data_IF_541370587799
#
_entry.id   IF_541370587799
#
_cell.length_a   1.000
_cell.length_b   1.000
_cell.length_c   1.000
_cell.angle_alpha   90.00
_cell.angle_beta   90.00
_cell.angle_gamma   90.00
#
_symmetry.space_group_name_H-M   'P 1'
#
loop_
_entity.id
_entity.type
_entity.pdbx_description
1 polymer ?
#
# COMPACT_ATOMS: atom_id res chain seq x y z
N UNK A 1 9.81 3.51 -6.11
CA UNK A 1 7.93 3.77 -4.96
C UNK A 1 7.95 2.70 -4.19
N UNK A 2 7.55 2.56 -3.26
CA UNK A 2 6.85 1.51 -2.16
C UNK A 2 5.68 2.10 -1.98
N UNK A 3 4.72 0.98 -1.57
CA UNK A 3 3.15 1.16 -1.14
C UNK A 3 2.80 0.36 -0.36
N UNK A 4 2.45 1.09 0.74
CA UNK A 4 2.29 0.29 1.85
C UNK A 4 3.54 -0.59 2.67
N UNK A 5 4.19 -0.10 2.93
CA UNK A 5 5.41 -0.79 3.61
C UNK A 5 4.66 -1.29 5.59
N UNK A 6 4.64 -2.00 5.83
CA UNK A 6 4.27 -2.31 6.80
C UNK A 6 5.09 -3.30 7.64
N UNK A 7 5.05 -2.48 9.24
CA UNK A 7 5.99 -3.14 10.16
C UNK A 7 5.01 -3.67 11.68
N UNK A 8 5.31 -4.59 12.29
CA UNK A 8 4.68 -5.21 12.96
C UNK A 8 3.16 -5.00 13.49
N UNK A 9 2.61 -4.60 12.96
CA UNK A 9 0.70 -4.43 12.70
C UNK A 9 0.48 -5.78 11.64
N UNK A 10 -0.77 -6.55 11.86
CA UNK A 10 -1.92 -7.02 11.18
C UNK A 10 -2.47 -6.09 10.62
N UNK A 11 -2.62 -6.34 9.38
CA UNK A 11 -3.08 -5.13 7.93
C UNK A 11 -4.13 -5.80 7.35
N UNK A 12 -4.90 -5.78 6.63
CA UNK A 12 -5.77 -6.16 5.14
C UNK A 12 -5.63 -5.37 4.42
N UNK A 13 -4.95 -5.80 3.31
CA UNK A 13 -5.13 -4.66 2.24
C UNK A 13 -5.87 -4.96 1.03
N UNK A 14 -7.07 -4.83 0.82
CA UNK A 14 -7.83 -4.61 -0.44
C UNK A 14 -8.39 -4.04 -1.57
N UNK A 15 -8.65 -4.62 -2.62
CA UNK A 15 -9.14 -3.81 -3.20
C UNK A 15 -8.42 -2.32 -4.04
N UNK A 16 -7.08 -2.60 -4.08
CA UNK A 16 -6.27 -1.16 -4.44
C UNK A 16 -5.87 -1.99 -6.04
N UNK A 17 -5.26 -0.84 -6.53
CA UNK A 17 -4.82 -0.86 -7.93
C UNK A 17 -3.37 -0.38 -8.14
N UNK A 18 -2.59 -1.05 -7.77
CA UNK A 18 -0.67 -0.86 -8.04
C UNK A 18 -0.82 -0.69 -10.21
N UNK A 19 -0.37 0.39 -9.96
CA UNK A 19 0.12 0.82 -11.61
C UNK A 19 1.82 1.06 -11.22
N UNK A 20 2.05 0.44 -12.16
CA UNK A 20 3.81 1.13 -12.30
C UNK A 20 4.71 0.29 -11.16
N UNK A 21 4.84 -0.17 -10.47
CA UNK A 21 5.25 0.15 -8.98
C UNK A 21 7.15 -0.08 -9.07
N UNK A 22 7.98 0.80 -8.97
CA UNK A 22 9.62 0.30 -9.50
C UNK A 22 9.88 -0.62 -8.11
N UNK A 23 9.61 -0.49 -6.86
CA UNK A 23 10.19 -1.59 -6.08
C UNK A 23 9.34 -2.45 -5.58
N UNK A 24 7.97 -1.76 -5.01
CA UNK A 24 6.91 -3.44 -4.86
C UNK A 24 5.69 -2.28 -3.82
N UNK A 25 4.58 -3.17 -4.54
CA UNK A 25 3.34 -2.85 -4.09
C UNK A 25 3.06 -2.92 -2.34
N UNK A 26 2.71 -4.35 -1.99
CA UNK A 26 2.78 -4.84 -0.38
C UNK A 26 3.72 -5.54 0.27
N UNK A 27 4.33 -4.67 1.51
CA UNK A 27 5.35 -4.60 1.80
C UNK A 27 5.74 -4.92 3.09
N UNK A 28 6.03 -6.42 3.59
CA UNK A 28 6.11 -6.41 4.78
C UNK A 28 7.42 -6.48 5.19
N UNK A 29 7.53 -5.92 6.82
CA UNK A 29 8.87 -6.25 7.41
C UNK A 29 8.62 -6.52 9.21
N UNK A 30 9.38 -6.59 9.54
CA UNK A 30 9.87 -6.30 11.61
C UNK A 30 8.13 -6.89 11.93
N UNK A 31 8.19 -8.47 11.10
CA UNK A 31 7.00 -9.32 11.57
C UNK A 31 5.65 -8.71 11.58
N UNK A 32 4.97 -7.98 10.70
CA UNK A 32 4.16 -7.98 10.45
C UNK A 32 3.37 -9.33 9.70
N UNK A 33 2.11 -9.10 9.59
CA UNK A 33 1.09 -9.73 9.28
C UNK A 33 0.43 -9.49 8.18
N UNK A 34 0.33 -9.17 6.67
CA UNK A 34 -0.40 -9.01 5.77
C UNK A 34 -1.29 -10.09 5.36
N UNK A 35 -2.56 -9.68 5.37
CA UNK A 35 -3.49 -10.08 4.27
C UNK A 35 -3.63 -9.20 2.76
N UNK A 36 -2.98 -9.43 1.96
CA UNK A 36 -3.29 -9.31 0.46
C UNK A 36 -4.26 -9.86 -0.24
N UNK A 37 -5.63 -8.99 -0.42
CA UNK A 37 -6.82 -10.01 -1.05
C UNK A 37 -7.64 -8.87 -1.84
N UNK A 38 -8.11 -9.50 -3.36
CA UNK A 38 -8.36 -9.01 -4.30
C UNK A 38 -7.99 -7.76 -4.65
N UNK A 39 -6.57 -7.65 -5.37
CA UNK A 39 -5.97 -6.65 -5.46
C UNK A 39 -5.75 -6.95 -6.58
N UNK A 40 -4.93 -5.26 -7.46
CA UNK A 40 -4.43 -5.64 -8.57
C UNK A 40 -3.01 -5.26 -9.13
N UNK A 41 -2.50 -5.70 -9.46
CA UNK A 41 -1.26 -5.35 -9.67
C UNK A 41 -0.55 -5.53 -11.40
N UNK A 42 -0.72 -3.89 -11.76
CA UNK A 42 -0.11 -4.15 -13.04
C UNK A 42 1.34 -3.61 -13.33
N UNK A 43 2.33 -3.63 -13.75
CA UNK A 43 3.99 -3.95 -13.88
C UNK A 43 4.48 -3.25 -13.01
N UNK A 44 4.59 -3.97 -11.50
CA UNK A 44 4.83 -4.01 -10.76
C UNK A 44 6.14 -4.82 -10.34
N UNK A 45 7.40 -3.70 -10.37
CA UNK A 45 8.65 -4.90 -10.32
C UNK A 45 8.01 -6.00 -8.92
N UNK A 46 7.96 -5.72 -7.89
CA UNK A 46 7.57 -6.88 -6.97
C UNK A 46 6.60 -6.40 -6.18
N UNK A 47 5.06 -7.47 -7.02
CA UNK A 47 3.89 -6.77 -6.24
C UNK A 47 3.57 -7.14 -4.93
N UNK A 48 3.98 -8.12 -4.27
CA UNK A 48 4.30 -8.48 -3.03
C UNK A 48 6.05 -8.71 -2.51
N UNK A 49 6.24 -8.11 -0.96
CA UNK A 49 7.90 -8.10 -0.94
C UNK A 49 7.74 -8.40 0.62
N UNK A 50 8.73 -9.85 1.29
CA UNK A 50 8.99 -9.61 2.84
C UNK A 50 10.66 -9.03 2.41
N UNK A 51 10.92 -8.20 3.65
CA UNK A 51 12.51 -8.16 4.27
C UNK A 51 12.87 -9.30 4.30
N UNK A 52 14.15 -9.15 4.20
CA UNK A 52 15.83 -10.05 3.70
C UNK A 52 14.91 -11.60 3.56
N UNK A 53 13.88 -11.93 2.30
CA UNK A 53 13.35 -13.24 2.25
C UNK A 53 12.84 -13.15 0.35
N UNK A 54 12.95 -14.07 0.30
CA UNK A 54 12.22 -14.22 -1.41
C UNK A 54 12.89 -13.41 -1.94
N UNK A 55 12.30 -12.41 -2.96
CA UNK A 55 13.27 -11.71 -4.04
C UNK A 55 13.63 -10.51 -3.24
N UNK A 56 13.85 -10.42 -1.96
CA UNK A 56 14.52 -8.85 -1.06
C UNK A 56 15.51 -9.66 -0.55
N UNK A 57 16.11 -11.62 -0.68
CA UNK A 57 16.57 -12.08 0.34
C UNK A 57 18.45 -11.87 0.31
N UNK A 58 19.04 -10.98 -1.06
CA UNK A 58 20.37 -9.98 -0.86
C UNK A 58 20.27 -8.65 -0.29
N UNK A 59 19.09 -8.46 0.08
CA UNK A 59 19.02 -7.20 0.86
C UNK A 59 19.17 -6.15 -0.06
N UNK A 60 18.62 -5.98 -1.14
CA UNK A 60 19.43 -5.09 -2.27
C UNK A 60 18.53 -3.31 -1.43
N UNK A 61 18.68 -2.86 -0.52
CA UNK A 61 18.04 -1.76 -0.43
C UNK A 61 16.72 -1.45 -0.37
N UNK A 62 15.90 -2.41 -0.32
CA UNK A 62 14.78 -2.12 -0.63
C UNK A 62 13.63 -1.82 0.62
N UNK A 63 13.96 -2.24 1.85
CA UNK A 63 14.23 -2.28 2.76
C UNK A 63 15.38 -1.71 4.01
N UNK A 64 15.38 -1.42 5.26
CA UNK A 64 16.33 -0.82 6.18
C UNK A 64 17.39 -2.61 7.02
N UNK A 65 16.76 -3.20 6.25
CA UNK A 65 18.07 -4.36 6.99
C UNK A 65 17.14 -5.18 7.97
N UNK A 66 15.81 -4.64 8.30
CA UNK A 66 15.10 -5.27 9.44
C UNK A 66 14.15 -6.76 8.71
N UNK A 67 14.17 -7.37 10.04
CA UNK A 67 13.28 -8.71 9.59
C UNK A 67 12.42 -8.83 8.44
N UNK A 68 12.20 -9.63 8.52
CA UNK A 68 10.42 -10.32 7.05
C UNK A 68 9.50 -10.24 8.11
N UNK A 69 8.50 -10.40 7.35
CA UNK A 69 7.22 -10.11 7.88
C UNK A 69 6.32 -11.40 7.13
N UNK A 70 5.29 -11.93 7.39
CA UNK A 70 4.49 -13.07 6.42
C UNK A 70 3.05 -12.31 6.09
N UNK A 71 3.24 -12.36 4.14
CA UNK A 71 2.10 -12.41 3.26
C UNK A 71 1.10 -13.11 3.10
N UNK A 72 -0.02 -13.32 3.40
CA UNK A 72 -1.13 -14.47 2.80
C UNK A 72 -1.42 -13.89 1.75
N UNK A 73 -1.38 -14.42 0.55
CA UNK A 73 -1.99 -13.72 -0.85
C UNK A 73 -3.38 -14.13 -1.19
N UNK A 74 -4.45 -14.07 -1.43
CA UNK A 74 -5.78 -14.49 -2.38
C UNK A 74 -6.47 -13.87 -3.41
N UNK A 75 -6.77 -14.08 -4.29
CA UNK A 75 -7.73 -13.91 -5.33
C UNK A 75 -6.82 -12.58 -5.72
N UNK A 76 -5.66 -12.23 -6.12
CA UNK A 76 -5.01 -11.01 -6.49
C UNK A 76 -4.95 -11.22 -8.42
N UNK A 77 -4.92 -10.41 -8.92
CA UNK A 77 -4.52 -9.86 -10.41
C UNK A 77 -3.02 -9.33 -10.31
N UNK A 78 -1.91 -10.38 -10.86
CA UNK A 78 -1.01 -9.96 -11.11
C UNK A 78 -0.22 -9.75 -12.48
N UNK A 79 -0.21 -8.30 -13.34
CA UNK A 79 -0.06 -8.93 -14.75
C UNK A 79 1.34 -7.48 -14.93
N UNK A 80 1.99 -8.47 -15.64
CA UNK A 80 3.89 -7.85 -15.88
C UNK A 80 4.31 -7.56 -14.96
N UNK A 81 4.66 -8.14 -13.81
CA UNK A 81 5.33 -8.18 -13.04
C UNK A 81 6.58 -8.63 -13.03
N UNK A 82 7.67 -8.47 -12.62
CA UNK A 82 8.99 -8.80 -12.80
C UNK A 82 9.45 -10.03 -12.01
N UNK A 83 9.01 -10.22 -10.97
CA UNK A 83 9.24 -11.65 -9.88
C UNK A 83 8.78 -11.46 -8.02
N UNK A 84 8.13 -12.75 -8.21
CA UNK A 84 7.39 -12.85 -7.01
C UNK A 84 8.04 -14.32 -6.32
N UNK A 85 8.25 -14.60 -5.26
CA UNK A 85 8.32 -15.85 -4.94
C UNK A 85 7.39 -16.35 -3.58
N UNK A 86 6.58 -17.50 -4.27
CA UNK A 86 5.49 -17.93 -2.91
C UNK A 86 6.00 -19.03 -2.49
N UNK A 87 5.61 -19.40 -1.07
CA UNK A 87 5.48 -20.14 0.15
C UNK A 87 5.33 -21.74 -1.02
N UNK A 88 4.31 -21.49 -1.06
CA UNK A 88 3.61 -23.18 -1.57
C UNK A 88 3.10 -23.44 -3.06
N UNK A 89 3.76 -22.32 -3.78
CA UNK A 89 2.90 -22.54 -5.41
C UNK A 89 4.02 -21.89 -6.42
N UNK A 90 4.26 -22.41 -7.80
CA UNK A 90 4.60 -21.67 -8.66
C UNK A 90 4.25 -20.44 -8.98
N UNK A 91 4.60 -19.36 -8.78
CA UNK A 91 4.19 -17.89 -9.45
C UNK A 91 3.76 -17.50 -10.52
N UNK A 92 3.55 -16.34 -10.96
CA UNK A 92 2.49 -15.85 -12.21
C UNK A 92 4.22 -15.44 -12.99
N UNK A 93 5.18 -15.32 -12.41
CA UNK A 93 6.38 -14.79 -13.11
C UNK A 93 7.15 -16.28 -13.50
N UNK A 94 6.87 -17.16 -13.62
CA UNK A 94 7.31 -18.55 -13.31
C UNK A 94 8.49 -18.99 -12.55
N UNK A 95 8.40 -18.25 -11.07
CA UNK A 95 9.20 -18.12 -10.01
C UNK A 95 8.66 -19.89 -9.14
N UNK A 96 9.53 -21.10 -8.88
CA UNK A 96 9.62 -21.83 -8.20
C UNK A 96 9.33 -21.40 -6.32
N UNK A 97 7.83 -22.45 -6.22
CA UNK A 97 7.97 -22.48 -5.03
C UNK A 97 8.91 -22.30 -4.06
N UNK A 98 8.90 -21.74 -2.83
CA UNK A 98 10.51 -21.74 -1.82
C UNK A 98 9.69 -21.52 -0.30
N UNK A 99 9.08 -22.80 0.75
CA UNK A 99 8.94 -22.87 1.71
C UNK A 99 9.78 -22.23 2.48
N UNK A 100 11.08 -22.24 2.27
CA UNK A 100 12.01 -21.32 3.36
C UNK A 100 12.58 -20.04 3.37
N UNK A 101 11.89 -19.54 1.85
CA UNK A 101 12.17 -17.98 1.83
C UNK A 101 11.54 -18.12 0.43
N UNK A 102 10.30 -16.73 1.23
CA UNK A 102 9.59 -16.33 0.32
C UNK A 102 9.12 -14.84 0.51
N UNK A 103 8.41 -14.19 -0.75
CA UNK A 103 7.75 -12.73 -0.97
C UNK A 103 5.91 -13.17 -0.02
N UNK A 104 5.48 -14.59 -0.48
CA UNK A 104 3.98 -14.51 0.39
C UNK A 104 3.30 -16.43 0.15
N UNK A 105 2.87 -16.33 0.59
CA UNK A 105 1.71 -17.52 1.00
C UNK A 105 0.52 -17.34 0.17
N UNK A 106 0.66 -17.73 -0.63
CA UNK A 106 -0.77 -17.96 -1.89
C UNK A 106 -1.75 -19.32 -1.00
N UNK A 107 -3.00 -18.38 -0.45
CA UNK A 107 -3.76 -18.93 -0.11
C UNK A 107 -4.98 -19.71 -0.75
N UNK A 108 -5.96 -20.87 -0.65
CA UNK A 108 -6.58 -20.66 -1.76
C UNK A 108 -8.01 -20.87 -1.32
N UNK A 109 -7.86 -20.17 -0.42
CA UNK A 109 -9.54 -19.42 -0.06
C UNK A 109 -9.20 -18.35 1.02
N UNK A 110 -10.16 -17.10 1.02
CA UNK A 110 -10.41 -16.11 2.15
C UNK A 110 -9.64 -16.48 3.41
N UNK A 111 -11.10 -17.55 3.99
CA UNK A 111 -10.57 -18.12 5.04
C UNK A 111 -9.41 -19.36 5.54
N UNK A 112 -8.49 -19.45 4.69
CA UNK A 112 -7.46 -20.66 4.70
C UNK A 112 -6.63 -19.84 5.27
N UNK A 113 -6.08 -20.62 6.46
CA UNK A 113 -4.98 -19.95 7.26
C UNK A 113 -3.52 -20.42 7.65
N UNK A 114 -2.83 -19.64 7.48
CA UNK A 114 -1.39 -19.80 7.05
C UNK A 114 -0.70 -21.15 7.96
N UNK A 115 -0.48 -21.82 7.72
CA UNK A 115 0.52 -22.71 8.83
C UNK A 115 1.33 -22.31 9.65
N UNK A 116 1.71 -22.81 10.70
CA UNK A 116 3.17 -22.11 11.74
C UNK A 116 4.24 -22.53 11.34
N UNK A 117 4.38 -23.37 10.24
CA UNK A 117 5.86 -23.92 9.47
C UNK A 117 6.13 -23.00 9.16
N UNK A 118 5.64 -22.24 8.13
CA UNK A 118 5.83 -21.53 7.43
C UNK A 118 6.01 -20.01 8.48
N UNK A 119 7.64 -19.31 8.78
CA UNK A 119 7.96 -18.62 9.43
C UNK A 119 8.91 -17.43 8.17
N UNK A 120 9.03 -16.40 8.82
CA UNK A 120 10.12 -15.48 8.05
C UNK A 120 11.32 -16.12 8.68
N UNK A 121 12.89 -15.95 7.40
CA UNK A 121 13.89 -16.37 7.40
C UNK A 121 15.01 -15.79 8.56
N UNK A 122 14.65 -14.08 9.45
CA UNK A 122 14.78 -13.78 9.63
C UNK A 122 13.80 -13.25 11.00
N UNK A 123 14.29 -14.05 12.32
CA UNK A 123 13.65 -13.43 13.38
C UNK A 123 11.76 -14.66 13.96
N UNK A 124 12.31 -15.71 12.76
CA UNK A 124 11.22 -16.86 13.02
C UNK A 124 9.95 -16.64 13.17
N UNK A 125 9.41 -15.43 13.29
CA UNK A 125 8.20 -14.86 12.90
C UNK A 125 7.14 -15.49 11.93
N UNK A 126 6.02 -16.71 12.38
CA UNK A 126 4.85 -16.62 11.94
C UNK A 126 3.83 -15.42 11.34
N UNK A 127 2.88 -16.02 10.23
CA UNK A 127 1.65 -15.47 10.12
C UNK A 127 0.99 -16.04 11.08
N UNK A 128 0.20 -14.52 11.97
CA UNK A 128 -0.53 -14.35 13.14
C UNK A 128 -2.18 -14.94 12.93
N UNK A 129 -2.47 -15.27 12.04
CA UNK A 129 -3.66 -15.82 11.34
C UNK A 129 -5.18 -14.46 12.30
N UNK A 130 -5.19 -13.24 11.58
CA UNK A 130 -5.98 -12.12 12.03
C UNK A 130 -6.93 -12.31 11.74
N UNK A 131 -7.10 -12.75 10.25
CA UNK A 131 -7.92 -12.34 9.12
C UNK A 131 -8.99 -13.56 9.58
N UNK A 132 -8.90 -14.41 9.99
CA UNK A 132 -9.41 -15.81 10.21
C UNK A 132 -9.72 -15.88 11.65
N UNK A 133 -9.20 -14.86 12.61
CA UNK A 133 -9.26 -14.73 13.97
C UNK A 133 -10.00 -13.86 14.50
N UNK A 134 -10.60 -12.81 13.76
CA UNK A 134 -10.69 -11.16 14.07
C UNK A 134 -11.97 -11.27 13.49
N UNK A 135 -12.71 -10.27 13.54
CA UNK A 135 -14.04 -9.42 12.68
C UNK A 135 -13.11 -8.29 11.94
N UNK A 136 -12.73 -8.72 10.95
CA UNK A 136 -12.54 -7.23 9.89
C UNK A 136 -13.45 -6.28 9.69
N UNK A 137 -14.92 -6.26 10.20
CA UNK A 137 -15.83 -5.48 9.77
C UNK A 137 -16.10 -5.46 8.14
N UNK A 138 -15.47 -6.24 7.51
CA UNK A 138 -15.70 -6.56 5.92
C UNK A 138 -17.04 -7.79 6.22
N UNK A 139 -18.21 -6.88 5.45
CA UNK A 139 -19.42 -7.80 4.67
C UNK A 139 -18.84 -8.44 3.76
N UNK A 140 -19.25 -10.02 3.89
CA UNK A 140 -19.12 -11.20 2.94
C UNK A 140 -19.64 -10.81 1.50
N UNK A 141 -18.96 -11.01 0.24
CA UNK A 141 -19.43 -9.85 -1.39
C UNK A 141 -19.21 -9.01 -1.19
N UNK A 142 -18.69 -7.76 -0.19
CA UNK A 142 -18.53 -6.11 -0.64
C UNK A 142 -16.99 -6.23 -1.14
N UNK A 143 -16.42 -7.16 -1.49
CA UNK A 143 -15.09 -6.72 -2.11
C UNK A 143 -15.53 -7.11 -3.95
N UNK A 144 -14.69 -5.93 -4.50
CA UNK A 144 -14.79 -6.38 -5.84
C UNK A 144 -13.94 -7.23 -6.11
N UNK A 145 -14.13 -8.26 -7.64
CA UNK A 145 -12.99 -9.39 -7.77
C UNK A 145 -11.97 -8.05 -8.62
N UNK A 146 -11.13 -8.55 -8.03
CA UNK A 146 -9.55 -8.31 -8.66
C UNK A 146 -9.89 -7.38 -10.06
N UNK A 147 -9.91 -8.46 -11.05
CA UNK A 147 -10.10 -7.94 -12.18
C UNK A 147 -10.95 -6.24 -12.69
N UNK A 148 -12.02 -5.98 -11.97
CA UNK A 148 -12.80 -4.84 -11.58
C UNK A 148 -11.57 -3.64 -10.81
N UNK A 149 -10.90 -4.30 -10.02
CA UNK A 149 -10.53 -3.18 -9.39
C UNK A 149 -9.64 -2.02 -10.24
N UNK A 150 -9.04 -2.29 -11.22
CA UNK A 150 -8.86 -0.87 -12.26
C UNK A 150 -10.05 -0.30 -12.54
N UNK A 151 -10.78 -0.39 -13.03
CA UNK A 151 -12.45 0.24 -13.42
C UNK A 151 -12.34 0.85 -12.56
N UNK A 152 -12.99 0.19 -11.60
CA UNK A 152 -13.52 0.91 -10.53
C UNK A 152 -12.77 1.72 -9.63
N UNK A 153 -11.38 1.78 -9.13
CA UNK A 153 -10.74 2.55 -8.42
C UNK A 153 -10.64 4.21 -9.54
N UNK A 154 -10.41 3.53 -11.01
CA UNK A 154 -10.13 4.47 -11.99
C UNK A 154 -11.07 5.78 -12.09
N UNK A 155 -12.52 4.94 -12.20
CA UNK A 155 -13.71 5.25 -12.28
C UNK A 155 -13.96 7.45 -11.77
N UNK A 156 -14.84 8.02 -12.58
CA UNK A 156 -14.50 9.58 -12.13
C UNK A 156 -15.38 9.81 -10.28
N UNK A 157 -15.32 8.23 -9.75
CA UNK A 157 -15.83 8.53 -8.35
C UNK A 157 -15.40 7.43 -7.64
N UNK A 158 -14.35 7.29 -8.19
CA UNK A 158 -13.50 5.97 -7.63
C UNK A 158 -12.10 6.70 -6.92
N UNK A 159 -11.54 6.62 -6.16
CA UNK A 159 -10.68 6.38 -5.04
C UNK A 159 -9.26 6.92 -5.66
N UNK A 160 -9.04 6.42 -7.27
CA UNK A 160 -7.85 7.48 -7.77
C UNK A 160 -8.69 8.48 -8.89
N UNK A 161 -9.43 8.45 -8.45
CA UNK A 161 -10.04 9.86 -9.90
C UNK A 161 -8.83 10.95 -9.06
N UNK A 162 -8.45 11.95 -9.95
CA UNK A 162 -7.77 12.41 -9.59
C UNK A 162 -8.45 13.93 -9.31
N UNK A 163 -8.42 14.49 -8.55
CA UNK A 163 -8.99 15.74 -7.92
C UNK A 163 -10.65 15.73 -8.12
N UNK A 164 -10.95 14.44 -7.68
CA UNK A 164 -12.54 13.94 -7.62
C UNK A 164 -12.99 14.17 -9.01
N UNK A 165 -12.46 13.41 -9.89
CA UNK A 165 -12.57 13.23 -11.63
C UNK A 165 -12.31 14.63 -12.29
N UNK A 166 -11.87 15.83 -12.19
CA UNK A 166 -11.91 17.18 -12.15
C UNK A 166 -10.45 17.12 -13.19
N UNK A 167 -9.59 16.28 -12.85
CA UNK A 167 -7.93 15.81 -13.73
C UNK A 167 -8.18 14.80 -14.37
N UNK A 168 -8.09 14.86 -15.63
CA UNK A 168 -7.94 13.65 -16.36
C UNK A 168 -6.20 13.08 -16.71
N UNK A 169 -6.24 11.66 -16.50
CA UNK A 169 -4.69 11.70 -16.66
C UNK A 169 -4.52 9.92 -17.05
N UNK A 170 -4.19 9.79 -18.37
CA UNK A 170 -3.94 7.94 -18.82
C UNK A 170 -2.35 7.67 -18.33
N UNK A 171 -2.47 6.82 -17.59
CA UNK A 171 -1.31 6.08 -16.89
C UNK A 171 -0.59 5.45 -18.90
N UNK A 172 0.73 5.33 -19.17
CA UNK A 172 0.78 4.59 -20.40
C UNK A 172 2.12 3.61 -19.80
N UNK A 173 2.35 2.89 -20.39
CA UNK A 173 3.55 1.78 -20.43
C UNK A 173 4.79 2.52 -20.49
N UNK A 174 4.94 3.72 -20.67
CA UNK A 174 6.13 4.85 -20.40
C UNK A 174 6.40 5.06 -19.08
N UNK A 175 5.47 4.66 -18.05
CA UNK A 175 5.50 5.30 -16.93
C UNK A 175 5.51 4.39 -16.14
N UNK A 176 5.78 3.01 -16.53
CA UNK A 176 6.08 1.94 -15.72
C UNK A 176 8.13 1.65 -15.85
N UNK A 177 8.25 2.42 -16.89
CA UNK A 177 9.63 1.93 -17.31
C UNK A 177 10.82 3.69 -16.60
N UNK A 178 9.95 4.38 -16.71
CA UNK A 178 10.63 6.10 -16.44
C UNK A 178 10.15 6.53 -15.20
N UNK A 179 11.52 6.63 -13.77
CA UNK A 179 11.10 6.93 -12.80
C UNK A 179 11.28 8.31 -12.53
N UNK A 180 11.32 9.22 -13.65
CA UNK A 180 11.62 10.60 -13.10
C UNK A 180 10.24 10.85 -12.83
N UNK A 181 10.16 12.07 -12.20
CA UNK A 181 8.84 12.87 -11.79
C UNK A 181 8.09 13.33 -13.50
N UNK A 182 7.33 12.85 -13.76
CA UNK A 182 6.23 13.13 -14.79
C UNK A 182 6.12 14.74 -14.43
N UNK A 183 6.39 15.60 -15.26
CA UNK A 183 6.76 16.71 -15.33
C UNK A 183 5.14 17.85 -15.21
N UNK A 184 4.54 17.15 -16.39
CA UNK A 184 2.89 17.63 -17.01
C UNK A 184 2.01 17.14 -15.71
N UNK A 185 2.27 15.65 -15.35
CA UNK A 185 1.27 15.67 -14.41
C UNK A 185 1.66 16.39 -12.71
N UNK A 186 2.65 16.64 -12.75
CA UNK A 186 3.40 17.40 -11.52
C UNK A 186 2.52 18.36 -12.00
N UNK A 187 2.93 18.97 -12.83
CA UNK A 187 2.32 20.76 -13.24
C UNK A 187 0.64 20.81 -12.97
N UNK A 188 -0.18 19.25 -13.37
CA UNK A 188 -1.56 19.39 -13.60
C UNK A 188 -2.00 19.20 -12.07
N UNK A 189 -1.11 18.50 -11.24
CA UNK A 189 -1.76 18.20 -10.00
C UNK A 189 -1.47 19.38 -8.73
N UNK A 190 -0.67 20.28 -9.13
CA UNK A 190 0.21 21.95 -8.52
C UNK A 190 -0.64 22.47 -8.65
N UNK A 191 -1.26 22.75 -10.09
CA UNK A 191 -2.07 23.93 -10.60
C UNK A 191 -3.34 23.34 -9.78
N UNK A 192 -3.71 21.97 -9.71
CA UNK A 192 -5.08 22.04 -9.33
C UNK A 192 -5.77 23.07 -8.05
N UNK A 193 -7.06 23.36 -8.28
CA UNK A 193 -7.62 24.11 -6.83
C UNK A 193 -8.49 23.43 -6.33
N UNK A 194 -8.94 23.29 -5.13
CA UNK A 194 -9.61 22.07 -4.78
C UNK A 194 -10.66 23.33 -4.79
N UNK A 195 -12.14 22.97 -4.77
CA UNK A 195 -13.07 23.93 -4.86
C UNK A 195 -13.71 23.78 -3.45
N UNK A 196 -14.53 22.65 -3.05
CA UNK A 196 -15.16 22.36 -1.68
C UNK A 196 -14.59 21.23 -0.86
N UNK A 197 -14.45 21.25 0.43
CA UNK A 197 -14.62 20.36 1.39
C UNK A 197 -15.71 19.60 1.38
N UNK A 198 -15.90 18.08 0.51
CA UNK A 198 -17.12 17.41 0.95
C UNK A 198 -17.23 16.85 2.02
N UNK A 199 -18.33 16.63 3.37
CA UNK A 199 -18.18 16.14 4.46
C UNK A 199 -19.09 14.73 4.16
N UNK A 200 -17.74 13.65 4.76
CA UNK A 200 -18.29 12.70 4.49
C UNK A 200 -18.74 12.17 6.07
N UNK A 201 -19.79 11.58 6.11
CA UNK A 201 -20.46 11.52 7.21
C UNK A 201 -20.62 11.78 8.16
N UNK A 202 -21.91 12.33 8.83
CA UNK A 202 -22.36 13.53 9.51
C UNK A 202 -23.34 14.38 9.21
N UNK A 203 -24.51 14.52 9.92
CA UNK A 203 -25.62 15.38 9.69
C UNK A 203 -25.14 16.75 9.61
N UNK A 204 -24.86 17.60 8.70
CA UNK A 204 -24.95 18.88 8.76
C UNK A 204 -23.54 19.53 9.24
N UNK A 205 -22.39 19.21 8.80
CA UNK A 205 -21.60 20.07 9.39
C UNK A 205 -21.07 20.93 8.10
N UNK A 206 -21.50 22.16 8.32
CA UNK A 206 -21.22 23.00 7.21
C UNK A 206 -19.72 23.08 7.54
N UNK A 207 -18.76 22.98 6.75
CA UNK A 207 -17.03 23.14 6.87
C UNK A 207 -17.26 25.10 6.35
N UNK A 208 -16.70 25.90 7.21
CA UNK A 208 -16.77 27.06 6.86
C UNK A 208 -15.43 27.54 6.18
N UNK A 209 -15.28 27.16 4.91
CA UNK A 209 -13.89 27.54 4.37
C UNK A 209 -13.36 28.90 5.20
N UNK A 210 -12.01 28.56 5.67
CA UNK A 210 -10.97 29.78 5.94
C UNK A 210 -11.26 30.92 5.30
N UNK A 211 -11.39 32.21 4.92
CA UNK A 211 -11.70 33.00 4.62
C UNK A 211 -10.24 33.26 4.27
N UNK A 212 -9.94 33.45 2.83
CA UNK A 212 -7.96 33.90 2.47
C UNK A 212 -8.02 34.90 2.96
N UNK A 213 -8.83 36.07 3.93
CA UNK A 213 -8.23 37.70 4.26
C UNK A 213 -8.06 37.56 6.09
N UNK A 214 -7.70 36.37 6.27
CA UNK A 214 -7.18 36.96 7.35
C UNK A 214 -5.52 37.28 7.65
N UNK A 215 -5.02 38.45 8.07
CA UNK A 215 -3.56 38.81 7.91
C UNK A 215 -2.65 37.75 9.21
N UNK A 216 -1.76 38.10 8.32
CA UNK A 216 -0.95 37.36 9.55
C UNK A 216 -0.34 37.97 10.79
N UNK A 217 -1.10 37.38 12.13
CA UNK A 217 -0.81 38.53 13.13
C UNK A 217 0.70 37.53 14.17
N UNK A 218 1.31 39.00 13.48
CA UNK A 218 3.24 38.68 14.09
C UNK A 218 2.98 38.36 15.47
N UNK A 219 3.34 37.18 15.59
CA UNK A 219 3.95 36.69 17.31
C UNK A 219 4.90 37.45 17.61
N UNK A 220 4.55 38.19 19.01
CA UNK A 220 5.49 38.57 19.53
C UNK A 220 6.78 38.18 20.55
N UNK A 221 7.64 37.82 20.15
CA UNK A 221 8.68 37.49 21.06
C UNK A 221 8.66 37.47 22.76
N UNK A 222 8.29 37.38 23.30
CA UNK A 222 8.54 37.41 25.06
C UNK A 222 9.69 36.74 25.21
N UNK A 223 10.58 37.41 25.49
CA UNK A 223 11.64 37.59 26.33
C UNK A 223 11.66 37.43 27.81
N UNK A 224 11.70 36.40 28.67
CA UNK A 224 11.72 36.25 29.77
C UNK A 224 13.06 35.59 30.24
N UNK A 225 13.66 37.11 30.68
CA UNK A 225 15.37 37.04 31.63
C UNK A 225 15.12 35.96 32.71
N UNK A 226 15.62 35.60 32.48
CA UNK A 226 16.22 34.54 33.58
C UNK A 226 17.26 35.15 34.73
N UNK A 227 16.55 35.86 36.05
CA UNK A 227 17.35 36.14 37.13
C UNK A 227 18.00 35.08 37.79
N UNK A 228 19.57 34.95 37.69
CA UNK A 228 20.02 34.30 39.13
C UNK A 228 19.95 34.66 40.51
N UNK A 229 19.77 34.26 41.06
CA UNK A 229 20.19 34.88 42.84
C UNK A 229 21.30 34.08 43.25
N UNK A 230 21.90 34.81 43.91
CA UNK A 230 22.81 33.86 44.57
C UNK A 230 22.68 32.89 45.38
#
# INVERSE_FOLDING_TARGET
SRHARVRTMSVHMYNNYYDGNAKYGAGSTMGSSLFVQNNYFRNCKNPMLSSNQGTDALGEGTFSGENGGIIKAYGNVIVGAQKIIYANAVSETGDSANATSFDAYLAKSADEKVPSSYKTVAGATSYDNFDTTKDLGIKSGSLNNAEDVPSVVTSAKGAGSLGGGVISWTFSDKDDSVYAIDKELKATVTNYKNTDLVSVGGTNAKIVSPDPTTEETKATESTTKATQAT
#
